data_IF_930836811976
#
_entry.id   IF_930836811976
#
_cell.length_a   1.000
_cell.length_b   1.000
_cell.length_c   1.000
_cell.angle_alpha   90.00
_cell.angle_beta   90.00
_cell.angle_gamma   90.00
#
_symmetry.space_group_name_H-M   'P 1'
#
loop_
_entity.id
_entity.type
_entity.pdbx_description
1 polymer ?
#
# COMPACT_ATOMS: atom_id res chain seq x y z
N UNK A 1 -5.06 -10.22 -87.11
CA UNK A 1 -3.59 -10.11 -87.05
C UNK A 1 -2.87 -9.43 -85.59
N UNK A 2 -1.92 -10.15 -84.89
CA UNK A 2 -0.98 -10.07 -84.02
C UNK A 2 -1.51 -9.64 -83.22
N UNK A 3 -1.23 -9.40 -81.58
CA UNK A 3 -0.48 -10.23 -80.64
C UNK A 3 -0.44 -9.66 -79.26
N UNK A 4 -0.29 -10.18 -78.32
CA UNK A 4 -0.57 -10.10 -76.89
C UNK A 4 0.93 -9.06 -76.55
N UNK A 5 0.37 -8.49 -75.12
CA UNK A 5 1.23 -8.44 -73.88
C UNK A 5 0.88 -6.78 -73.12
N UNK A 6 0.83 -6.21 -72.59
CA UNK A 6 0.80 -7.02 -71.19
C UNK A 6 1.01 -6.09 -69.99
N UNK A 7 0.65 -6.43 -68.51
CA UNK A 7 1.01 -5.45 -66.78
C UNK A 7 0.22 -4.14 -66.72
N UNK A 8 -0.48 -4.11 -65.71
CA UNK A 8 0.30 -3.13 -64.74
C UNK A 8 0.30 -1.43 -64.83
N UNK A 9 -0.52 -0.97 -63.78
CA UNK A 9 -0.07 -0.02 -62.69
C UNK A 9 -1.50 0.96 -62.37
N UNK A 10 -1.72 0.36 -61.17
CA UNK A 10 -2.12 1.90 -60.09
C UNK A 10 -3.44 2.57 -60.60
N UNK A 11 -4.33 2.36 -59.75
CA UNK A 11 -4.87 2.63 -58.51
C UNK A 11 -5.13 4.20 -58.19
N UNK A 12 -7.03 4.69 -58.40
CA UNK A 12 -7.30 5.76 -57.33
C UNK A 12 -8.67 5.69 -57.32
N UNK A 13 -9.02 5.17 -55.77
CA UNK A 13 -9.84 6.10 -55.10
C UNK A 13 -11.33 6.18 -55.59
N UNK A 14 -11.84 5.49 -54.55
CA UNK A 14 -13.81 5.65 -54.59
C UNK A 14 -13.80 6.69 -53.09
N UNK A 15 -15.16 6.98 -54.09
CA UNK A 15 -16.22 7.65 -53.33
C UNK A 15 -17.30 7.46 -53.76
N UNK A 16 -18.56 6.71 -53.15
CA UNK A 16 -18.62 6.16 -51.49
C UNK A 16 -19.81 5.81 -51.68
N UNK A 17 -19.63 4.38 -51.07
CA UNK A 17 -20.45 3.10 -50.39
C UNK A 17 -21.33 3.81 -49.53
N UNK A 18 -23.01 4.23 -49.88
CA UNK A 18 -24.00 3.91 -48.76
C UNK A 18 -24.43 2.85 -48.61
N UNK A 19 -24.32 2.06 -48.03
CA UNK A 19 -24.54 0.45 -46.94
C UNK A 19 -25.26 -0.39 -47.84
N UNK A 20 -25.41 -1.19 -48.72
CA UNK A 20 -26.05 -2.70 -48.54
C UNK A 20 -24.88 -3.75 -48.35
N UNK A 21 -25.50 -3.97 -47.08
CA UNK A 21 -24.86 -5.66 -46.50
C UNK A 21 -25.45 -6.78 -47.19
N UNK A 22 -24.31 -7.77 -47.97
CA UNK A 22 -24.91 -8.82 -47.73
C UNK A 22 -23.61 -9.81 -48.16
N UNK A 23 -23.21 -10.97 -47.49
CA UNK A 23 -22.17 -12.00 -47.80
C UNK A 23 -21.12 -12.15 -47.69
N UNK A 24 -20.70 -11.77 -46.64
CA UNK A 24 -18.98 -12.25 -46.30
C UNK A 24 -18.51 -12.30 -44.70
N UNK A 25 -19.35 -12.71 -44.19
CA UNK A 25 -18.97 -12.76 -42.66
C UNK A 25 -19.19 -14.19 -42.17
N UNK A 26 -18.93 -14.82 -42.93
CA UNK A 26 -18.81 -16.72 -42.20
C UNK A 26 -17.51 -16.82 -42.73
N UNK A 27 -16.38 -16.21 -43.20
CA UNK A 27 -15.01 -16.97 -43.30
C UNK A 27 -13.68 -16.36 -42.47
N UNK A 28 -14.19 -15.02 -41.89
CA UNK A 28 -13.37 -13.97 -41.00
C UNK A 28 -13.74 -14.56 -39.26
N UNK A 29 -14.97 -15.34 -39.10
CA UNK A 29 -15.33 -15.38 -37.88
C UNK A 29 -14.32 -16.70 -37.28
N UNK A 30 -13.65 -17.46 -38.34
CA UNK A 30 -12.81 -19.20 -38.24
C UNK A 30 -11.28 -18.60 -37.65
N UNK A 31 -10.95 -17.43 -38.29
CA UNK A 31 -9.38 -16.92 -38.51
C UNK A 31 -9.99 -16.14 -36.90
N UNK A 32 -10.45 -15.84 -36.30
CA UNK A 32 -10.46 -14.91 -34.88
C UNK A 32 -10.09 -16.25 -34.29
N UNK A 33 -10.96 -17.16 -33.78
CA UNK A 33 -10.96 -18.22 -33.20
C UNK A 33 -9.29 -19.23 -33.09
N UNK A 34 -8.82 -19.43 -34.12
CA UNK A 34 -7.99 -20.20 -34.33
C UNK A 34 -6.38 -18.87 -33.66
N UNK A 35 -6.89 -17.84 -34.00
CA UNK A 35 -5.23 -17.10 -33.29
C UNK A 35 -5.56 -17.04 -31.57
N UNK A 36 -6.70 -17.09 -30.87
CA UNK A 36 -6.90 -17.00 -29.91
C UNK A 36 -6.42 -18.50 -29.17
N UNK A 37 -6.78 -19.25 -29.60
CA UNK A 37 -6.37 -20.50 -29.63
C UNK A 37 -4.59 -20.77 -29.52
N UNK A 38 -4.08 -20.05 -30.42
CA UNK A 38 -2.75 -20.09 -30.51
C UNK A 38 -2.12 -19.08 -29.05
N UNK A 39 -2.74 -18.02 -29.06
CA UNK A 39 -2.60 -17.42 -27.78
C UNK A 39 -2.69 -17.87 -26.44
N UNK A 40 -3.30 -18.55 -26.22
CA UNK A 40 -3.26 -19.73 -25.00
C UNK A 40 -3.14 -20.98 -25.21
N UNK A 41 -2.28 -20.93 -26.21
CA UNK A 41 -1.35 -22.40 -26.03
C UNK A 41 0.55 -22.72 -25.86
N UNK A 42 0.96 -21.26 -25.66
CA UNK A 42 2.44 -20.97 -25.38
C UNK A 42 2.61 -20.58 -23.69
N UNK A 43 1.95 -20.61 -22.56
CA UNK A 43 2.11 -20.08 -22.03
C UNK A 43 2.23 -21.08 -20.60
N UNK A 44 3.03 -22.58 -21.26
CA UNK A 44 3.03 -22.98 -19.94
C UNK A 44 4.74 -22.85 -19.42
N UNK A 45 4.97 -21.74 -19.25
CA UNK A 45 6.33 -21.63 -18.12
C UNK A 45 5.81 -20.22 -17.29
N UNK A 46 4.93 -20.10 -16.36
CA UNK A 46 5.22 -19.55 -15.11
C UNK A 46 5.99 -19.90 -14.16
N UNK A 47 7.54 -19.50 -14.72
CA UNK A 47 8.89 -19.59 -13.63
C UNK A 47 8.18 -18.48 -12.71
N UNK A 48 7.51 -18.66 -11.44
CA UNK A 48 7.62 -17.76 -10.47
C UNK A 48 9.26 -17.61 -10.34
N UNK A 49 9.64 -16.44 -10.66
CA UNK A 49 10.70 -15.99 -10.20
C UNK A 49 10.78 -16.36 -8.23
N UNK A 50 11.23 -17.52 -7.97
CA UNK A 50 11.77 -16.98 -6.53
C UNK A 50 11.61 -15.22 -6.03
N UNK A 51 10.79 -14.73 -5.92
CA UNK A 51 10.54 -13.53 -4.89
C UNK A 51 11.44 -14.44 -3.77
N UNK A 52 12.38 -14.02 -3.40
CA UNK A 52 12.84 -14.16 -2.06
C UNK A 52 12.26 -13.58 -1.39
N UNK A 53 11.55 -14.40 -0.16
CA UNK A 53 10.50 -13.98 0.79
C UNK A 53 11.26 -12.74 1.45
N UNK A 54 9.98 -12.01 1.65
CA UNK A 54 11.01 -10.40 2.58
C UNK A 54 11.27 -10.81 3.44
N UNK A 55 12.52 -10.57 3.69
CA UNK A 55 13.37 -10.29 5.28
C UNK A 55 12.03 -10.71 6.59
N UNK A 56 11.61 -11.26 6.74
CA UNK A 56 10.83 -11.26 8.03
C UNK A 56 11.64 -10.74 9.24
N UNK A 57 11.05 -9.84 9.98
CA UNK A 57 11.96 -8.91 11.36
C UNK A 57 11.37 -9.75 12.02
N UNK A 58 12.24 -10.38 12.85
CA UNK A 58 11.37 -10.75 14.80
C UNK A 58 11.65 -9.51 15.29
N UNK A 59 10.64 -9.03 15.85
CA UNK A 59 10.85 -8.02 17.04
C UNK A 59 10.33 -8.68 18.61
N UNK A 60 11.41 -8.20 19.44
CA UNK A 60 11.24 -9.01 20.55
C UNK A 60 11.09 -8.40 21.61
N UNK A 61 10.50 -8.78 22.91
CA UNK A 61 10.28 -7.97 24.09
C UNK A 61 11.68 -7.61 24.63
N UNK A 62 12.51 -6.36 24.62
CA UNK A 62 13.62 -5.76 25.51
C UNK A 62 14.61 -5.39 24.14
N UNK A 63 13.76 -5.74 23.07
CA UNK A 63 14.61 -5.44 21.73
C UNK A 63 15.01 -4.59 21.58
N UNK A 64 16.35 -3.72 20.18
CA UNK A 64 16.50 -2.55 19.68
C UNK A 64 15.45 -1.68 19.06
N UNK A 65 14.80 -2.03 19.27
CA UNK A 65 13.09 -1.56 18.47
C UNK A 65 11.53 -1.24 19.33
N UNK A 66 12.03 -1.96 20.59
CA UNK A 66 10.78 -1.90 21.51
C UNK A 66 11.00 0.10 22.37
N UNK A 67 10.15 0.83 22.25
CA UNK A 67 9.55 2.23 22.68
C UNK A 67 9.75 2.12 24.04
N UNK A 68 8.83 1.40 24.46
CA UNK A 68 8.68 1.12 26.07
C UNK A 68 7.07 -0.08 26.09
N UNK A 69 6.82 -0.11 27.45
CA UNK A 69 5.76 -0.87 28.12
C UNK A 69 4.76 -0.05 28.91
N UNK A 70 3.22 -0.42 28.52
CA UNK A 70 2.27 0.09 29.40
C UNK A 70 1.66 -0.93 30.22
N UNK A 71 1.89 -1.23 31.54
CA UNK A 71 1.48 -2.09 32.42
C UNK A 71 -0.31 -2.06 32.43
N UNK A 72 -0.44 -3.07 32.78
CA UNK A 72 -2.35 -3.25 32.62
C UNK A 72 -3.15 -2.96 31.28
N UNK A 73 -2.22 -2.28 30.25
CA UNK A 73 -2.69 -1.55 29.28
C UNK A 73 -4.01 -1.98 28.27
N UNK A 74 -5.15 -0.78 29.42
CA UNK A 74 -6.49 -1.23 29.22
C UNK A 74 -6.75 0.20 28.20
N UNK A 75 -6.71 0.20 26.91
CA UNK A 75 -6.78 1.06 26.33
C UNK A 75 -8.52 1.27 26.31
N UNK A 76 -9.67 1.94 26.11
CA UNK A 76 -11.07 1.81 25.41
C UNK A 76 -11.15 2.12 24.43
N UNK A 77 -10.00 2.33 23.40
CA UNK A 77 -9.93 2.71 21.80
C UNK A 77 -8.84 3.19 21.40
N UNK A 78 -8.82 3.33 20.19
CA UNK A 78 -7.65 3.24 19.25
C UNK A 78 -7.33 4.81 19.44
N UNK A 79 -7.61 5.89 20.62
CA UNK A 79 -7.49 7.50 20.57
C UNK A 79 -6.86 7.17 22.12
N UNK A 80 -7.54 6.43 22.70
CA UNK A 80 -6.39 6.21 23.86
C UNK A 80 -4.77 5.44 23.81
N UNK A 81 -4.70 3.71 23.16
CA UNK A 81 -3.90 3.75 22.38
C UNK A 81 -2.95 5.13 21.49
N UNK A 82 -3.45 5.60 21.29
CA UNK A 82 -2.96 6.89 20.36
C UNK A 82 -2.15 7.35 21.61
N UNK A 83 -2.58 7.95 22.64
CA UNK A 83 -2.38 8.71 23.67
C UNK A 83 -1.08 8.49 24.44
N UNK A 84 -1.03 6.83 24.91
CA UNK A 84 -0.48 6.01 25.23
C UNK A 84 0.88 5.86 24.63
N UNK A 85 0.93 5.67 23.09
CA UNK A 85 1.78 5.68 22.30
C UNK A 85 2.66 7.21 22.50
N UNK A 86 2.11 7.90 22.13
CA UNK A 86 2.72 9.82 22.28
C UNK A 86 3.11 10.14 23.88
N UNK A 87 2.39 9.19 24.54
CA UNK A 87 3.12 9.48 25.94
C UNK A 87 4.29 9.48 26.04
N UNK A 88 4.44 8.04 25.41
CA UNK A 88 5.93 7.35 25.41
C UNK A 88 6.79 8.36 24.63
N UNK A 89 6.80 8.48 23.66
CA UNK A 89 7.52 9.17 22.71
C UNK A 89 8.06 10.49 23.64
N UNK A 90 7.14 11.04 24.81
CA UNK A 90 7.59 12.59 25.05
C UNK A 90 8.45 12.05 26.53
N UNK A 91 8.63 10.62 26.69
CA UNK A 91 9.14 10.63 28.21
C UNK A 91 10.53 10.46 28.16
N UNK A 92 11.70 10.57 29.05
CA UNK A 92 13.21 10.49 28.80
C UNK A 92 13.33 9.12 28.63
N UNK A 93 14.63 8.42 28.23
CA UNK A 93 15.11 7.43 28.15
C UNK A 93 14.93 6.48 29.26
N UNK A 94 14.96 5.18 29.63
CA UNK A 94 14.11 4.38 31.01
C UNK A 94 13.72 5.18 32.20
N UNK A 95 13.42 6.26 31.80
CA UNK A 95 12.16 6.26 32.57
C UNK A 95 10.63 5.81 32.87
N UNK A 96 10.18 6.15 34.45
CA UNK A 96 8.68 5.54 34.55
C UNK A 96 7.66 6.69 34.83
N UNK A 97 6.52 6.82 34.75
CA UNK A 97 5.45 7.70 34.51
C UNK A 97 4.23 6.88 34.96
N UNK A 98 3.35 7.70 35.49
CA UNK A 98 2.02 7.67 35.87
C UNK A 98 0.71 8.22 35.48
N UNK A 99 0.47 7.97 34.05
CA UNK A 99 -0.44 9.05 33.37
C UNK A 99 -1.52 8.29 32.74
N UNK A 100 -2.85 8.89 32.70
CA UNK A 100 -3.94 8.17 31.75
C UNK A 100 -4.52 6.86 32.84
N UNK A 101 -3.91 6.83 34.15
CA UNK A 101 -4.70 5.88 34.96
C UNK A 101 -3.52 4.33 34.94
N UNK A 102 -2.35 4.88 33.85
CA UNK A 102 -1.76 3.60 33.79
C UNK A 102 -0.22 3.87 34.22
N UNK A 103 0.60 2.97 34.37
CA UNK A 103 1.98 3.19 34.08
C UNK A 103 2.73 2.49 33.20
N UNK A 104 3.77 3.66 32.92
CA UNK A 104 4.44 4.06 31.45
C UNK A 104 5.89 3.65 31.83
N UNK A 105 6.38 2.47 31.12
CA UNK A 105 8.15 2.44 31.42
C UNK A 105 8.65 2.90 29.96
N UNK A 106 9.31 3.63 29.82
CA UNK A 106 9.85 4.11 28.51
C UNK A 106 11.49 3.18 28.71
N UNK A 107 11.37 2.36 27.52
CA UNK A 107 12.83 1.86 27.15
C UNK A 107 14.42 2.71 27.43
N UNK A 108 14.81 2.30 27.30
CA UNK A 108 17.01 2.66 27.62
C UNK A 108 16.87 2.50 25.36
N UNK A 109 16.24 2.70 24.92
CA UNK A 109 16.42 2.83 22.94
C UNK A 109 16.22 4.11 22.77
N UNK A 110 17.36 4.51 22.04
CA UNK A 110 17.71 5.71 21.62
C UNK A 110 17.24 5.97 19.85
N UNK A 111 15.82 6.55 19.74
CA UNK A 111 15.56 6.14 18.52
C UNK A 111 15.77 7.52 17.63
N UNK A 112 16.38 9.06 18.11
CA UNK A 112 16.80 9.88 17.89
C UNK A 112 15.70 11.45 17.95
N UNK A 113 15.14 11.59 16.76
CA UNK A 113 13.91 12.41 16.89
C UNK A 113 12.39 11.81 16.52
N UNK A 114 11.71 11.39 17.64
CA UNK A 114 10.60 10.47 17.33
C UNK A 114 9.25 11.75 16.70
N UNK A 115 8.84 11.06 15.38
CA UNK A 115 7.99 12.01 15.26
C UNK A 115 6.60 11.66 16.25
N UNK A 116 5.26 12.69 16.13
CA UNK A 116 4.48 12.46 16.73
C UNK A 116 3.36 11.47 15.92
N UNK A 117 2.42 10.29 16.65
CA UNK A 117 1.98 9.38 15.78
C UNK A 117 0.53 10.26 15.76
N UNK A 118 -0.04 9.74 15.14
CA UNK A 118 -1.62 10.18 14.56
C UNK A 118 -2.86 8.69 14.26
N UNK A 119 -4.12 9.63 14.63
CA UNK A 119 -4.84 8.28 14.46
C UNK A 119 -5.28 8.28 12.69
N UNK A 120 -4.60 9.03 11.65
CA UNK A 120 -4.97 9.04 10.39
C UNK A 120 -4.40 7.61 9.57
N UNK A 121 -5.16 6.83 9.11
CA UNK A 121 -4.29 5.41 8.53
C UNK A 121 -4.17 4.64 9.39
N UNK A 122 -4.29 4.79 10.81
CA UNK A 122 -4.08 3.62 11.97
C UNK A 122 -4.74 2.20 10.67
N UNK A 123 -3.94 1.17 11.60
CA UNK A 123 -4.09 -0.12 11.08
C UNK A 123 -4.54 -1.15 12.38
N UNK A 124 -5.63 -1.92 12.34
CA UNK A 124 -5.88 -2.77 13.28
C UNK A 124 -5.66 -4.38 12.88
N UNK A 125 -4.81 -5.11 13.79
CA UNK A 125 -4.92 -6.32 13.59
C UNK A 125 -5.46 -7.69 14.79
N UNK A 126 -4.58 -8.44 14.84
CA UNK A 126 -4.35 -9.91 15.43
C UNK A 126 -3.65 -10.82 15.39
N UNK A 127 -3.56 -11.00 14.40
CA UNK A 127 -2.00 -12.07 13.86
C UNK A 127 -0.77 -11.34 14.31
N UNK A 128 0.35 -12.37 14.70
CA UNK A 128 1.59 -12.14 15.01
C UNK A 128 2.24 -11.76 13.66
N UNK A 129 2.44 -11.86 12.48
CA UNK A 129 2.54 -11.23 11.07
C UNK A 129 2.25 -10.03 10.89
N UNK A 130 2.93 -9.11 10.88
CA UNK A 130 2.31 -7.54 10.29
C UNK A 130 2.81 -7.25 9.12
N UNK A 131 2.54 -6.69 7.87
CA UNK A 131 3.01 -6.55 6.80
C UNK A 131 3.00 -4.92 6.77
N UNK A 132 4.02 -4.20 6.96
CA UNK A 132 4.49 -3.04 6.63
C UNK A 132 4.56 -2.30 5.67
N UNK A 133 4.66 -3.07 4.40
CA UNK A 133 4.56 -2.68 3.23
C UNK A 133 6.01 -2.34 2.40
N UNK A 134 5.76 -1.03 1.27
CA UNK A 134 7.99 -0.76 1.60
C UNK A 134 8.63 -0.33 2.60
N UNK A 135 8.12 -0.01 3.81
CA UNK A 135 8.46 0.73 4.79
C UNK A 135 7.82 2.45 4.74
N UNK A 136 7.95 3.26 5.72
CA UNK A 136 8.09 4.33 5.82
C UNK A 136 6.28 4.95 5.76
N UNK A 137 5.51 4.26 5.83
CA UNK A 137 3.79 4.48 5.96
C UNK A 137 3.52 3.85 7.73
N UNK A 138 4.31 3.28 8.35
CA UNK A 138 3.85 3.12 10.00
C UNK A 138 5.19 3.04 10.67
N UNK A 139 5.24 3.91 11.85
CA UNK A 139 6.26 4.07 12.54
C UNK A 139 6.32 3.44 13.99
N UNK A 140 4.87 3.30 14.32
CA UNK A 140 4.87 2.75 15.68
C UNK A 140 3.97 1.65 15.53
N UNK A 141 4.29 0.85 16.25
CA UNK A 141 3.13 -0.48 16.92
C UNK A 141 3.06 -0.77 18.35
N UNK A 142 2.07 -0.69 18.50
CA UNK A 142 1.34 -1.06 19.39
C UNK A 142 0.47 -2.06 19.63
N UNK A 143 0.92 -2.74 20.91
CA UNK A 143 0.30 -4.68 20.74
C UNK A 143 -0.06 -4.84 22.10
N UNK A 144 -1.18 -5.36 22.43
CA UNK A 144 -1.59 -5.75 23.70
C UNK A 144 -1.78 -7.14 23.43
N UNK A 145 -1.18 -7.81 24.94
CA UNK A 145 -1.53 -8.55 25.50
C UNK A 145 -2.47 -9.38 26.49
N UNK A 146 -3.31 -10.13 26.71
CA UNK A 146 -4.47 -10.24 27.23
C UNK A 146 -4.13 -10.62 28.64
N UNK A 147 -3.56 -9.96 29.75
CA UNK A 147 -3.28 -10.79 30.63
C UNK A 147 -3.63 -9.91 31.61
N UNK A 148 -4.42 -10.29 33.12
CA UNK A 148 -4.88 -9.45 34.50
C UNK A 148 -4.14 -8.52 34.80
N UNK A 149 -2.38 -8.21 34.60
CA UNK A 149 -1.50 -7.33 34.88
C UNK A 149 -0.58 -7.33 33.99
N UNK A 150 -0.61 -7.67 32.56
CA UNK A 150 0.52 -7.66 31.94
C UNK A 150 0.08 -5.96 31.07
N UNK A 151 -0.02 -5.79 30.06
CA UNK A 151 -0.69 -5.13 29.17
C UNK A 151 -0.34 -4.41 27.76
N UNK A 152 0.47 -3.40 27.28
CA UNK A 152 1.25 -3.00 26.15
C UNK A 152 2.25 -3.33 25.82
N UNK A 153 3.00 -3.43 24.97
CA UNK A 153 4.39 -3.49 24.57
C UNK A 153 4.24 -2.72 23.28
N UNK A 154 5.12 -1.56 23.25
CA UNK A 154 5.22 -0.31 21.95
C UNK A 154 6.52 -0.70 21.40
N UNK A 155 6.41 -0.72 19.73
CA UNK A 155 8.20 -0.80 18.97
C UNK A 155 7.45 0.48 18.20
N UNK A 156 8.79 0.98 17.84
CA UNK A 156 9.39 1.67 16.91
C UNK A 156 9.65 0.67 15.18
N UNK A 157 9.02 1.04 14.34
CA UNK A 157 8.94 0.29 13.40
C UNK A 157 9.06 1.54 12.05
N UNK A 158 9.57 2.67 12.04
CA UNK A 158 9.64 3.78 11.34
C UNK A 158 10.74 3.34 10.17
N UNK A 159 11.78 2.67 10.49
CA UNK A 159 12.84 2.59 9.96
C UNK A 159 12.83 0.63 9.47
N UNK A 160 11.43 0.03 9.54
CA UNK A 160 11.37 -1.17 9.19
C UNK A 160 10.79 -1.62 8.13
N UNK A 161 10.65 -2.32 7.55
CA UNK A 161 9.80 -2.70 5.77
C UNK A 161 9.72 -4.28 6.02
N UNK A 162 8.48 -4.19 4.94
CA UNK A 162 8.20 -5.88 4.73
C UNK A 162 7.73 -6.59 5.69
N UNK A 163 7.39 -7.59 5.95
CA UNK A 163 6.29 -8.74 6.50
C UNK A 163 7.64 -8.48 8.14
N UNK A 164 7.35 -8.03 9.14
CA UNK A 164 7.64 -8.44 10.86
C UNK A 164 6.88 -9.52 11.42
N UNK A 165 7.08 -10.04 12.49
CA UNK A 165 6.84 -10.88 13.14
C UNK A 165 6.65 -9.98 15.01
N UNK A 166 5.12 -10.50 15.92
CA UNK A 166 6.12 -9.76 17.11
C UNK A 166 5.34 -11.25 17.58
N UNK A 167 6.09 -10.90 19.22
CA UNK A 167 5.51 -12.42 20.03
C UNK A 167 4.61 -12.74 20.51
N UNK A 168 4.08 -14.16 19.76
CA UNK A 168 2.44 -14.36 20.03
C UNK A 168 2.30 -14.20 21.79
N UNK A 169 2.97 -14.19 22.26
CA UNK A 169 3.12 -14.45 24.07
C UNK A 169 3.93 -12.99 24.82
N UNK A 170 3.41 -12.61 25.53
CA UNK A 170 4.22 -11.55 26.65
C UNK A 170 3.84 -12.06 28.08
N UNK A 171 4.88 -12.12 28.65
CA UNK A 171 4.65 -12.56 30.24
C UNK A 171 4.06 -13.43 30.61
N UNK A 172 3.37 -14.54 29.54
CA UNK A 172 3.12 -15.66 29.64
C UNK A 172 0.91 -15.48 29.23
N UNK A 173 1.06 -14.50 28.62
CA UNK A 173 -0.55 -13.91 28.10
C UNK A 173 -0.51 -13.89 26.46
N UNK A 174 -1.38 -14.43 25.94
CA UNK A 174 -1.59 -14.07 24.81
C UNK A 174 -1.74 -12.80 24.02
N UNK A 175 -1.41 -12.47 22.90
CA UNK A 175 -1.56 -11.11 22.00
C UNK A 175 -3.36 -11.08 21.96
N UNK A 176 -4.07 -10.15 21.80
CA UNK A 176 -4.90 -10.01 21.81
C UNK A 176 -5.43 -9.10 20.35
N UNK A 177 -4.59 -8.51 20.39
CA UNK A 177 -4.37 -7.32 18.95
C UNK A 177 -3.18 -6.55 19.05
N UNK A 178 -3.15 -6.05 18.14
CA UNK A 178 -2.03 -4.27 17.82
C UNK A 178 -2.83 -3.52 16.86
N UNK A 179 -2.31 -2.28 16.93
CA UNK A 179 -2.70 -0.89 16.14
C UNK A 179 -1.14 -0.56 15.60
N UNK A 180 -1.11 -0.43 14.48
CA UNK A 180 0.04 0.41 13.48
C UNK A 180 -0.06 2.11 13.45
N UNK A 181 0.22 3.01 13.99
CA UNK A 181 0.56 4.22 13.78
C UNK A 181 0.90 5.07 13.01
N UNK A 182 0.93 5.35 11.82
CA UNK A 182 1.65 6.49 11.20
C UNK A 182 2.32 7.35 11.71
N UNK A 183 2.85 8.41 11.23
CA UNK A 183 3.21 9.86 11.50
C UNK A 183 2.15 10.35 10.58
N UNK A 184 1.36 11.46 11.71
CA UNK A 184 0.46 12.27 10.57
C UNK A 184 1.21 13.46 9.75
N UNK A 185 2.26 12.83 8.71
CA UNK A 185 2.64 13.77 7.48
C UNK A 185 1.28 13.57 6.68
N UNK A 186 0.27 14.71 6.82
CA UNK A 186 -0.78 14.44 5.94
C UNK A 186 -0.26 14.04 4.70
N UNK A 187 -0.58 12.88 3.89
CA UNK A 187 -0.40 12.87 2.85
C UNK A 187 -1.72 14.27 1.79
N UNK A 188 -0.64 15.37 1.92
CA UNK A 188 -1.09 16.09 1.57
C UNK A 188 -1.49 15.33 -0.24
N UNK A 189 -2.29 15.76 -1.00
CA UNK A 189 -2.53 15.17 -2.52
C UNK A 189 -1.08 15.98 -2.84
N UNK A 190 -0.21 14.92 -3.56
CA UNK A 190 1.16 15.49 -3.87
C UNK A 190 0.52 16.99 -5.11
N UNK A 191 1.10 18.12 -4.39
CA UNK A 191 0.40 19.30 -5.27
C UNK A 191 1.16 19.04 -6.56
N UNK A 192 1.94 18.64 -6.91
CA UNK A 192 2.23 18.34 -8.27
C UNK A 192 1.03 17.42 -9.20
N UNK A 193 0.34 16.00 -8.80
CA UNK A 193 -0.78 15.40 -9.06
C UNK A 193 -2.19 16.32 -9.82
N UNK A 194 -1.90 17.12 -8.84
CA UNK A 194 -3.46 18.18 -8.51
C UNK A 194 -3.26 19.07 -9.29
N UNK A 195 -2.03 19.58 -9.27
CA UNK A 195 -1.60 20.97 -9.87
C UNK A 195 -1.95 20.51 -11.87
N UNK A 196 -1.05 19.18 -12.02
CA UNK A 196 -1.13 18.48 -13.18
C UNK A 196 -3.04 18.31 -13.61
N UNK A 197 -3.50 18.24 -12.83
CA UNK A 197 -4.93 18.43 -13.23
C UNK A 197 -5.54 19.09 -13.41
N UNK A 198 -5.27 20.40 -12.92
CA UNK A 198 -6.11 21.50 -12.66
C UNK A 198 -5.62 21.73 -13.94
N UNK A 199 -4.27 21.58 -14.17
CA UNK A 199 -3.70 22.23 -15.81
C UNK A 199 -4.08 21.51 -16.91
N UNK A 200 -4.33 20.39 -16.99
CA UNK A 200 -4.95 19.35 -18.18
C UNK A 200 -6.16 20.39 -18.34
N UNK A 201 -7.04 19.85 -16.98
CA UNK A 201 -8.18 20.74 -17.34
C UNK A 201 -8.35 22.15 -17.78
N UNK A 202 -7.66 23.43 -17.43
CA UNK A 202 -7.62 24.38 -17.89
C UNK A 202 -6.82 24.46 -19.23
N UNK A 203 -5.61 23.78 -19.74
CA UNK A 203 -5.36 23.14 -21.19
C UNK A 203 -6.49 23.08 -22.05
N UNK A 204 -7.60 22.14 -21.79
CA UNK A 204 -8.18 21.39 -22.67
C UNK A 204 -9.33 22.44 -22.54
N UNK A 205 -10.00 23.32 -21.45
CA UNK A 205 -10.44 24.26 -22.03
C UNK A 205 -10.61 25.35 -22.71
N UNK A 206 -9.10 25.93 -22.82
CA UNK A 206 -8.67 26.27 -23.98
C UNK A 206 -8.40 26.14 -25.18
N UNK A 207 -8.16 25.08 -25.13
CA UNK A 207 -8.39 24.66 -26.56
C UNK A 207 -10.01 24.41 -26.99
N UNK A 208 -10.62 24.07 -25.93
CA UNK A 208 -12.12 24.02 -26.81
C UNK A 208 -12.54 25.23 -26.94
N UNK A 209 -11.91 26.63 -26.11
CA UNK A 209 -12.66 28.08 -26.67
C UNK A 209 -12.51 27.84 -27.74
N UNK A 210 -10.71 27.60 -28.40
CA UNK A 210 -10.55 27.80 -29.84
C UNK A 210 -11.09 27.51 -30.90
N UNK A 211 -11.98 26.18 -30.48
CA UNK A 211 -12.82 25.23 -31.80
C UNK A 211 -14.23 25.67 -31.65
N UNK A 212 -14.46 26.33 -30.82
CA UNK A 212 -16.07 26.95 -30.46
C UNK A 212 -16.39 28.33 -31.53
N UNK A 213 -14.93 28.96 -31.09
CA UNK A 213 -14.91 30.29 -31.78
C UNK A 213 -14.60 30.65 -33.56
N UNK A 214 -14.29 29.58 -34.03
CA UNK A 214 -13.94 29.39 -35.38
C UNK A 214 -15.23 28.40 -36.09
#
# INVERSE_FOLDING_TARGET
>A
MCFANATSTAQSLLFYSVVKSNTLTNKFALVSVAVCALMLGLGHNASATPHAMPPSISLAIGDGHELGFVNFGIPSGDADRLNYVNHLIGMALGSEDDAFGQHFTRSNNAFGQLPQAVLAGHVNGTSTSINLGAGGLYTYLFAKYDGPNYGSEVWYVGDLSGIIEIPATAGGYGLSGWTLFGTGVPGVPDGGITAMLLGTALGALGLARRFLLS
#
